data_IF_197121096688
#
_entry.id   IF_197121096688
#
_cell.length_a   1.000
_cell.length_b   1.000
_cell.length_c   1.000
_cell.angle_alpha   90.00
_cell.angle_beta   90.00
_cell.angle_gamma   90.00
#
_symmetry.space_group_name_H-M   'P 1'
#
loop_
_entity.id
_entity.type
_entity.pdbx_description
1 polymer ?
#
# COMPACT_ATOMS: atom_id res chain seq x y z
N UNK A 1 7.85 3.11 17.32
CA UNK A 1 8.89 4.15 17.83
C UNK A 1 9.32 4.31 19.21
N UNK A 2 8.76 4.71 20.26
CA UNK A 2 8.91 4.41 21.50
C UNK A 2 9.55 3.53 22.49
N UNK A 3 9.17 2.05 21.98
CA UNK A 3 10.07 1.11 22.20
C UNK A 3 11.67 0.95 21.28
N UNK A 4 11.51 1.07 20.26
CA UNK A 4 12.63 0.56 19.65
C UNK A 4 13.46 2.03 19.36
N UNK A 5 13.01 3.03 19.13
CA UNK A 5 13.61 4.65 18.54
C UNK A 5 13.71 5.63 20.12
N UNK A 6 13.02 5.30 21.02
CA UNK A 6 13.15 6.09 22.11
C UNK A 6 12.37 7.53 21.70
N UNK A 7 12.38 8.86 22.64
CA UNK A 7 11.55 9.85 22.92
C UNK A 7 12.43 10.95 21.45
N UNK A 8 13.30 10.45 21.29
CA UNK A 8 14.17 11.40 20.20
C UNK A 8 13.50 11.17 18.97
N UNK A 9 13.07 10.17 18.71
CA UNK A 9 12.78 9.73 17.10
C UNK A 9 11.22 10.35 16.84
N UNK A 10 10.31 10.74 18.11
CA UNK A 10 8.85 10.88 17.67
C UNK A 10 8.51 11.50 16.41
N UNK A 11 9.47 12.62 15.86
CA UNK A 11 9.19 13.01 14.43
C UNK A 11 9.30 11.99 13.37
N UNK A 12 9.82 10.96 13.06
CA UNK A 12 9.54 9.85 12.91
C UNK A 12 7.88 9.47 12.62
N UNK A 13 7.34 9.71 13.44
CA UNK A 13 5.74 9.25 12.97
C UNK A 13 4.99 9.64 11.75
N UNK A 14 5.47 11.50 11.81
CA UNK A 14 5.02 11.64 10.70
C UNK A 14 5.30 11.26 9.10
N UNK A 15 6.37 10.33 8.98
CA UNK A 15 6.97 9.56 8.12
C UNK A 15 6.16 8.29 7.83
N UNK A 16 5.74 7.49 8.81
CA UNK A 16 5.28 6.11 9.01
C UNK A 16 4.10 6.23 7.97
N UNK A 17 2.99 7.20 8.10
CA UNK A 17 1.57 7.07 7.18
C UNK A 17 1.78 6.87 6.05
N UNK A 18 2.57 7.84 5.22
CA UNK A 18 3.00 7.92 4.07
C UNK A 18 3.34 6.12 3.02
N UNK A 19 4.64 6.16 4.18
CA UNK A 19 5.21 5.03 4.21
C UNK A 19 4.40 3.70 4.17
N UNK A 20 3.43 3.32 5.31
CA UNK A 20 2.89 2.27 5.02
C UNK A 20 1.49 2.31 3.87
N UNK A 21 1.04 3.58 3.74
CA UNK A 21 0.74 3.89 2.46
C UNK A 21 1.34 3.33 0.97
N UNK A 22 2.59 4.03 1.07
CA UNK A 22 3.48 3.68 -0.34
C UNK A 22 3.53 1.75 -0.05
N UNK A 23 3.54 1.29 0.75
CA UNK A 23 4.27 0.23 0.79
C UNK A 23 2.47 -0.78 0.53
N UNK A 24 1.37 -0.46 0.32
CA UNK A 24 0.45 -1.34 0.24
C UNK A 24 0.29 -0.62 -0.92
N UNK A 25 -0.17 0.52 -1.78
CA UNK A 25 0.21 0.66 -3.08
C UNK A 25 0.87 -0.20 -4.00
N UNK A 26 2.40 -0.29 -3.47
CA UNK A 26 3.55 -1.22 -3.91
C UNK A 26 2.85 -2.78 -3.72
N UNK A 27 2.36 -3.44 -2.53
CA UNK A 27 1.26 -4.64 -2.59
C UNK A 27 0.64 -4.66 -3.79
N UNK A 28 -0.37 -3.97 -3.96
CA UNK A 28 -1.19 -3.92 -5.03
C UNK A 28 -0.82 -3.96 -6.22
N UNK A 29 0.20 -3.25 -6.80
CA UNK A 29 1.04 -3.30 -8.01
C UNK A 29 1.53 -4.65 -8.27
N UNK A 30 1.78 -5.42 -7.45
CA UNK A 30 2.48 -7.18 -7.12
C UNK A 30 1.33 -7.68 -7.93
N UNK A 31 0.01 -7.85 -7.73
CA UNK A 31 -1.29 -8.24 -8.30
C UNK A 31 -1.12 -7.72 -9.95
N UNK A 32 -1.16 -7.08 -10.33
CA UNK A 32 -1.01 -6.71 -12.19
C UNK A 32 0.17 -7.34 -12.48
N UNK A 33 1.52 -6.80 -11.50
CA UNK A 33 2.70 -7.76 -11.98
C UNK A 33 2.27 -9.18 -12.62
N UNK A 34 1.84 -9.82 -11.33
CA UNK A 34 1.60 -10.98 -11.63
C UNK A 34 0.73 -11.47 -12.71
N UNK A 35 0.01 -11.05 -13.23
CA UNK A 35 -1.05 -11.27 -14.77
C UNK A 35 0.04 -10.83 -15.47
N UNK A 36 0.61 -9.75 -15.72
CA UNK A 36 1.80 -9.46 -16.91
C UNK A 36 2.68 -10.67 -17.18
N UNK A 37 3.28 -10.85 -15.93
CA UNK A 37 3.92 -12.42 -15.70
C UNK A 37 3.52 -13.75 -16.61
N UNK A 38 2.52 -13.86 -16.23
CA UNK A 38 1.80 -14.91 -16.94
C UNK A 38 1.47 -14.49 -17.91
N UNK A 39 1.05 -13.60 -19.13
CA UNK A 39 1.54 -13.23 -20.43
C UNK A 39 2.53 -13.32 -20.58
N UNK A 40 3.49 -13.76 -19.61
CA UNK A 40 5.16 -13.37 -20.32
C UNK A 40 5.72 -11.87 -21.20
N UNK A 41 4.76 -10.80 -20.17
CA UNK A 41 5.28 -9.60 -20.72
C UNK A 41 6.07 -8.83 -19.98
N UNK A 42 6.81 -9.24 -19.13
CA UNK A 42 8.23 -8.67 -18.26
C UNK A 42 8.91 -7.79 -18.56
N UNK A 43 9.08 -7.34 -19.87
CA UNK A 43 9.48 -6.11 -20.26
C UNK A 43 8.81 -4.70 -20.18
N UNK A 44 7.42 -5.04 -19.94
CA UNK A 44 6.44 -3.77 -19.49
C UNK A 44 6.24 -3.81 -18.04
N UNK A 45 6.64 -4.47 -17.46
CA UNK A 45 6.65 -4.67 -16.37
C UNK A 45 8.27 -3.99 -15.66
N UNK A 46 8.94 -4.29 -16.32
CA UNK A 46 10.33 -3.43 -15.95
C UNK A 46 10.23 -2.36 -16.36
N UNK A 47 10.03 -1.36 -18.05
CA UNK A 47 9.59 -0.08 -18.20
C UNK A 47 8.63 1.01 -17.11
N UNK A 48 7.63 -0.49 -16.44
CA UNK A 48 6.77 0.47 -15.49
C UNK A 48 6.91 0.83 -14.47
N UNK A 49 8.21 -0.19 -13.94
CA UNK A 49 8.94 0.15 -12.57
C UNK A 49 10.23 0.74 -13.41
N UNK A 50 11.49 1.17 -14.23
CA UNK A 50 11.89 2.11 -14.69
C UNK A 50 11.12 3.44 -14.62
N UNK A 51 10.03 3.52 -15.16
CA UNK A 51 9.57 5.06 -15.08
C UNK A 51 8.91 5.48 -13.48
N UNK A 52 8.80 4.62 -12.93
CA UNK A 52 8.05 4.72 -10.91
C UNK A 52 9.68 5.07 -10.69
N UNK A 53 10.57 4.55 -10.88
CA UNK A 53 12.56 4.94 -10.18
C UNK A 53 12.10 6.58 -10.69
N UNK A 54 12.15 6.34 -11.93
CA UNK A 54 12.54 7.99 -12.65
C UNK A 54 11.57 9.23 -11.77
N UNK A 55 10.59 8.72 -11.61
CA UNK A 55 9.35 9.64 -10.86
C UNK A 55 9.80 10.29 -9.36
N UNK A 56 10.42 8.83 -8.85
CA UNK A 56 10.67 8.96 -7.42
C UNK A 56 11.92 9.33 -7.05
N UNK A 57 12.93 9.18 -8.00
CA UNK A 57 14.02 10.07 -7.86
C UNK A 57 14.06 11.31 -8.49
N UNK A 58 12.98 12.29 -9.45
CA UNK A 58 13.01 13.32 -9.67
C UNK A 58 12.06 14.36 -8.64
N UNK A 59 10.81 13.47 -7.98
CA UNK A 59 10.62 13.96 -6.84
C UNK A 59 10.88 13.64 -5.78
N UNK A 60 11.89 13.58 -5.01
CA UNK A 60 12.53 13.46 -4.12
C UNK A 60 13.60 14.29 -4.60
N UNK A 61 14.53 14.31 -5.36
CA UNK A 61 15.42 15.47 -5.79
C UNK A 61 14.61 16.93 -5.12
N UNK A 62 13.61 17.40 -6.12
CA UNK A 62 13.29 18.75 -5.62
C UNK A 62 12.27 18.65 -4.06
N UNK A 63 11.41 17.93 -3.83
CA UNK A 63 10.64 17.93 -2.51
C UNK A 63 11.85 17.94 -1.22
N UNK A 64 12.81 17.00 -1.62
CA UNK A 64 13.91 16.78 -0.41
C UNK A 64 14.78 18.24 0.03
N UNK A 65 14.74 19.10 -0.76
CA UNK A 65 15.62 20.19 -1.43
C UNK A 65 14.68 21.71 -0.55
N UNK A 66 13.01 21.33 -0.66
CA UNK A 66 12.00 22.29 -0.12
C UNK A 66 11.98 22.31 1.35
N UNK A 67 11.23 20.77 1.30
CA UNK A 67 10.85 20.06 2.67
C UNK A 67 11.48 18.99 3.63
N UNK A 68 13.37 19.53 3.25
CA UNK A 68 13.75 18.31 4.26
C UNK A 68 13.51 16.93 4.26
N UNK A 69 14.35 15.82 4.36
CA UNK A 69 14.36 14.71 4.60
C UNK A 69 13.03 13.64 4.85
N UNK A 70 12.24 14.41 5.08
CA UNK A 70 10.59 13.91 5.81
C UNK A 70 9.76 14.06 4.40
N UNK A 71 9.73 14.90 3.35
CA UNK A 71 9.22 14.81 1.86
C UNK A 71 9.75 13.55 1.14
N UNK A 72 10.82 12.50 1.37
CA UNK A 72 11.45 11.38 0.95
C UNK A 72 10.07 10.32 1.19
N UNK A 73 9.33 10.16 2.44
CA UNK A 73 8.39 8.91 2.58
C UNK A 73 7.53 9.51 1.82
N UNK A 74 7.08 10.99 1.42
CA UNK A 74 5.46 11.39 0.96
C UNK A 74 5.94 10.86 -0.74
N UNK A 75 7.29 11.82 -1.18
CA UNK A 75 6.98 11.39 -2.70
C UNK A 75 7.23 9.82 -2.88
N UNK A 76 7.92 9.04 -1.63
CA UNK A 76 7.94 7.22 -2.09
C UNK A 76 6.59 6.87 -2.55
N UNK A 77 5.76 7.57 -1.42
CA UNK A 77 4.04 6.57 -1.49
C UNK A 77 3.46 7.35 -3.31
N UNK A 78 3.80 8.63 -3.31
CA UNK A 78 3.20 9.20 -4.55
C UNK A 78 3.49 8.40 -6.14
N UNK A 79 4.77 7.74 -6.20
CA UNK A 79 5.90 7.23 -6.81
C UNK A 79 5.39 5.66 -6.84
N UNK A 80 4.65 5.24 -5.72
CA UNK A 80 3.90 3.85 -5.55
C UNK A 80 2.58 4.07 -6.20
N UNK A 81 2.10 5.45 -6.07
CA UNK A 81 0.56 5.11 -6.91
C UNK A 81 0.83 5.48 -8.05
N UNK A 82 1.56 6.13 -8.49
CA UNK A 82 1.74 5.93 -9.80
C UNK A 82 1.94 4.88 -10.47
N UNK A 83 3.24 3.87 -10.01
CA UNK A 83 3.51 2.65 -10.29
C UNK A 83 1.97 1.41 -10.04
N UNK A 84 1.42 1.92 -9.49
CA UNK A 84 0.12 1.01 -9.33
C UNK A 84 -1.26 1.11 -10.80
N UNK A 85 -0.94 2.78 -11.05
CA UNK A 85 -1.90 3.56 -11.90
C UNK A 85 -1.36 2.43 -13.18
N UNK A 86 -0.25 2.88 -13.52
CA UNK A 86 0.78 2.50 -14.75
C UNK A 86 0.59 0.94 -14.87
N UNK A 87 1.09 0.25 -14.27
CA UNK A 87 0.91 -1.35 -13.82
C UNK A 87 -0.91 -1.70 -14.19
N UNK A 88 -1.56 -1.28 -13.53
CA UNK A 88 -3.26 -1.49 -13.98
C UNK A 88 -3.55 -0.81 -15.35
N UNK A 89 -2.68 0.24 -15.93
CA UNK A 89 -3.44 0.26 -17.28
C UNK A 89 -2.65 -0.49 -18.65
N UNK A 90 -1.59 -1.25 -17.78
CA UNK A 90 -0.48 -2.03 -18.67
C UNK A 90 -1.53 -3.44 -18.96
N UNK A 91 -2.13 -3.64 -17.64
CA UNK A 91 -2.46 -4.74 -17.13
C UNK A 91 -3.96 -4.96 -18.73
N UNK A 92 -4.98 -4.07 -18.80
CA UNK A 92 -5.76 -3.93 -19.22
C UNK A 92 -5.65 -3.74 -20.86
N UNK A 93 -4.11 -3.11 -21.57
CA UNK A 93 -3.91 -3.03 -22.08
C UNK A 93 -3.30 -4.85 -22.89
N UNK A 94 -3.00 -5.74 -22.27
CA UNK A 94 -2.48 -6.69 -22.14
C UNK A 94 -3.51 -7.53 -22.58
N UNK A 95 -4.81 -7.93 -21.60
CA UNK A 95 -5.55 -8.43 -21.48
C UNK A 95 -7.01 -8.08 -21.86
N UNK A 96 -7.06 -6.97 -22.93
CA UNK A 96 -8.06 -6.55 -23.61
C UNK A 96 -9.31 -6.29 -22.39
N UNK A 97 -9.46 -6.62 -21.14
CA UNK A 97 -10.34 -6.64 -20.20
C UNK A 97 -9.56 -6.44 -18.78
N UNK A 98 -10.31 -5.69 -17.95
CA UNK A 98 -9.69 -5.41 -16.47
C UNK A 98 -9.88 -6.56 -15.60
N UNK A 99 -8.82 -7.50 -15.36
CA UNK A 99 -8.58 -8.64 -14.29
C UNK A 99 -9.15 -8.36 -12.74
N UNK A 100 -8.52 -7.11 -12.80
CA UNK A 100 -8.71 -6.51 -11.31
C UNK A 100 -9.25 -5.05 -11.63
N UNK A 101 -10.10 -4.95 -11.58
CA UNK A 101 -10.78 -3.31 -11.00
C UNK A 101 -10.10 -2.26 -10.60
N UNK A 102 -9.08 -1.17 -11.22
CA UNK A 102 -8.75 -0.49 -10.58
C UNK A 102 -9.22 0.33 -9.92
N UNK A 103 -10.58 0.75 -10.25
CA UNK A 103 -11.63 1.75 -9.31
C UNK A 103 -11.92 1.09 -7.96
N UNK A 104 -11.89 -0.34 -8.04
CA UNK A 104 -12.15 -1.39 -6.72
C UNK A 104 -10.26 -1.05 -5.89
N UNK A 105 -9.39 -1.51 -6.31
CA UNK A 105 -7.84 -1.51 -5.97
C UNK A 105 -8.23 0.13 -5.48
N UNK A 106 -8.46 1.11 -5.86
CA UNK A 106 -8.02 2.36 -5.69
C UNK A 106 -8.91 2.92 -4.64
N UNK A 107 -10.14 2.27 -3.98
CA UNK A 107 -11.33 2.70 -3.38
C UNK A 107 -10.72 1.63 -1.75
N UNK A 108 -10.50 0.89 -1.99
CA UNK A 108 -9.59 -0.23 -0.61
C UNK A 108 -8.57 0.89 -0.32
N UNK A 109 -7.51 1.18 -1.37
CA UNK A 109 -6.37 2.01 -0.78
C UNK A 109 -6.50 3.25 -0.60
N UNK A 110 -7.67 4.33 -1.01
CA UNK A 110 -7.84 5.41 -0.37
C UNK A 110 -8.49 5.32 1.48
N UNK A 111 -9.28 3.59 1.24
CA UNK A 111 -9.76 3.73 2.56
C UNK A 111 -8.90 3.43 3.88
N UNK A 112 -7.87 2.90 3.25
CA UNK A 112 -6.48 2.41 3.94
C UNK A 112 -5.87 3.46 4.09
N UNK A 113 -5.97 4.60 3.25
CA UNK A 113 -5.00 5.89 3.61
C UNK A 113 -5.78 6.96 4.53
N UNK A 114 -7.12 6.90 4.58
CA UNK A 114 -7.94 7.17 5.31
C UNK A 114 -7.69 6.82 6.66
N UNK A 115 -7.60 5.45 6.87
CA UNK A 115 -7.43 5.05 8.30
C UNK A 115 -6.01 5.32 8.89
N UNK A 116 -5.05 5.66 8.04
CA UNK A 116 -4.22 5.81 8.33
C UNK A 116 -4.02 7.34 8.77
N UNK A 117 -4.49 8.34 8.35
CA UNK A 117 -4.61 9.65 8.22
C UNK A 117 -4.96 9.82 9.92
N UNK A 118 -6.13 9.03 9.96
CA UNK A 118 -7.07 9.24 11.63
C UNK A 118 -6.42 8.07 12.59
N UNK A 119 -5.33 7.30 12.70
CA UNK A 119 -4.22 7.00 13.00
C UNK A 119 -3.22 8.18 13.94
N UNK A 120 -2.83 8.93 12.74
CA UNK A 120 -1.68 9.75 12.72
C UNK A 120 -2.42 10.65 13.47
N UNK A 121 -3.84 11.54 13.59
CA UNK A 121 -4.21 12.40 14.86
C UNK A 121 -4.17 11.86 15.57
N UNK A 122 -4.83 10.51 15.78
CA UNK A 122 -5.08 9.75 17.35
C UNK A 122 -3.47 10.23 18.04
N UNK A 123 -2.74 10.39 17.49
CA UNK A 123 -1.76 10.23 18.01
C UNK A 123 -1.66 11.31 19.73
N UNK A 124 -2.40 12.01 19.72
CA UNK A 124 -2.87 12.81 20.54
C UNK A 124 -3.84 12.07 22.00
N UNK A 125 -4.40 10.98 21.53
CA UNK A 125 -5.33 10.01 22.23
C UNK A 125 -4.55 9.00 23.67
N UNK A 126 -4.49 8.68 24.32
CA UNK A 126 -3.79 8.01 25.58
C UNK A 126 -3.40 6.93 24.91
N UNK A 127 -2.90 5.86 25.46
CA UNK A 127 -1.71 5.24 24.20
C UNK A 127 -2.71 3.85 24.87
N UNK A 128 -3.24 3.48 25.66
CA UNK A 128 -4.23 2.67 26.07
C UNK A 128 -5.70 2.69 25.21
N UNK A 129 -5.91 3.21 24.70
CA UNK A 129 -6.72 3.67 24.02
C UNK A 129 -6.73 3.31 22.56
N UNK A 130 -5.62 3.42 22.22
CA UNK A 130 -5.13 2.86 20.92
C UNK A 130 -4.47 1.30 20.77
N UNK A 131 -4.76 0.77 22.20
CA UNK A 131 -4.38 -0.40 21.63
C UNK A 131 -5.39 -1.26 21.72
N UNK A 132 -7.02 -0.74 22.29
CA UNK A 132 -8.25 -1.08 22.36
C UNK A 132 -8.41 -0.83 20.57
N UNK A 133 -8.21 -0.05 20.47
CA UNK A 133 -8.93 0.43 18.85
C UNK A 133 -8.16 -0.68 17.94
N UNK A 134 -7.13 -0.80 18.02
CA UNK A 134 -6.06 -1.59 17.21
C UNK A 134 -6.84 -3.07 17.20
N UNK A 135 -6.85 -3.60 18.40
CA UNK A 135 -7.32 -5.16 19.14
C UNK A 135 -8.74 -5.19 18.80
N UNK A 136 -9.59 -4.69 18.54
CA UNK A 136 -10.69 -4.57 18.31
C UNK A 136 -10.58 -4.44 16.63
N UNK A 137 -10.11 -3.57 15.96
CA UNK A 137 -9.58 -3.65 14.37
C UNK A 137 -9.24 -4.88 13.85
N UNK A 138 -8.28 -5.23 14.49
CA UNK A 138 -7.82 -6.91 14.88
C UNK A 138 -9.15 -8.10 14.62
N UNK A 139 -9.63 -8.13 15.68
CA UNK A 139 -10.96 -8.69 16.03
C UNK A 139 -11.58 -8.78 14.90
N UNK A 140 -12.05 -7.56 14.37
CA UNK A 140 -13.23 -7.30 13.28
C UNK A 140 -12.39 -8.20 12.12
N UNK A 141 -11.10 -7.61 11.44
CA UNK A 141 -10.76 -8.38 10.49
C UNK A 141 -10.97 -10.03 10.67
N UNK A 142 -10.70 -10.47 12.10
CA UNK A 142 -10.18 -11.88 11.54
C UNK A 142 -11.64 -12.35 11.91
N UNK A 143 -12.29 -12.08 12.34
CA UNK A 143 -13.95 -12.39 12.04
C UNK A 143 -14.43 -12.50 11.33
N UNK A 144 -13.90 -11.47 9.81
CA UNK A 144 -14.62 -10.85 8.83
C UNK A 144 -14.36 -12.02 8.08
N UNK A 145 -12.52 -11.98 7.92
CA UNK A 145 -12.26 -12.75 6.92
C UNK A 145 -11.67 -14.18 7.11
N UNK A 146 -11.52 -14.63 8.54
CA UNK A 146 -10.83 -16.01 8.89
C UNK A 146 -12.43 -16.99 8.24
N UNK A 147 -13.89 -16.81 8.49
CA UNK A 147 -15.22 -17.79 7.69
C UNK A 147 -14.67 -17.84 6.39
N UNK A 148 -14.31 -16.89 5.37
CA UNK A 148 -14.08 -16.71 4.33
C UNK A 148 -12.63 -17.52 3.77
N UNK A 149 -11.78 -17.72 4.33
CA UNK A 149 -10.63 -18.09 4.41
C UNK A 149 -10.69 -19.92 4.30
N UNK A 150 -11.41 -20.32 5.73
CA UNK A 150 -12.00 -21.35 6.01
C UNK A 150 -13.61 -21.85 5.40
N UNK A 151 -14.08 -21.30 4.39
CA UNK A 151 -15.01 -21.67 3.56
C UNK A 151 -13.99 -22.08 2.08
N UNK A 152 -13.03 -21.07 1.53
CA UNK A 152 -12.06 -21.65 0.65
C UNK A 152 -11.30 -22.87 0.67
N UNK A 153 -10.82 -23.16 1.58
CA UNK A 153 -10.13 -24.28 2.06
C UNK A 153 -10.99 -25.40 2.06
N UNK A 154 -12.04 -25.68 2.62
CA UNK A 154 -13.13 -26.71 2.62
C UNK A 154 -13.31 -26.66 0.90
N UNK A 155 -13.51 -25.80 0.20
CA UNK A 155 -13.86 -26.08 -1.05
C UNK A 155 -13.03 -26.70 -1.56
N UNK A 156 -11.13 -25.96 -1.48
CA UNK A 156 -10.44 -26.93 -2.13
C UNK A 156 -10.21 -28.75 -1.68
N UNK A 157 -10.61 -28.72 -0.54
CA UNK A 157 -10.54 -29.92 0.43
C UNK A 157 -11.20 -31.26 0.02
N UNK A 158 -12.58 -30.42 -0.51
CA UNK A 158 -13.59 -31.03 -1.29
C UNK A 158 -13.73 -31.62 -3.30
N UNK A 159 -12.34 -30.91 -3.77
CA UNK A 159 -12.07 -30.64 -5.11
C UNK A 159 -11.08 -31.96 -5.35
N UNK A 160 -10.50 -32.54 -4.39
CA UNK A 160 -9.68 -34.01 -4.29
C UNK A 160 -10.22 -35.26 -4.11
#
# INVERSE_FOLDING_TARGET
>A
VWILGGKKNLAAIWVIAPMVTGTLFRFYSYSYTAIQNYYKKTAQVALGTMLAMVVNVALNYICILQFGYRAAAYTTAVSYAFLLILQGWQEMKITGQRIIPLRTTLKYAGVFFGLNLISMFSYQIPWYLRYILVLAGCGFTVKTILPKFLGILKNIRISK
#
